data_IF_263632628922
#
_entry.id   IF_263632628922
#
_cell.length_a   1.000
_cell.length_b   1.000
_cell.length_c   1.000
_cell.angle_alpha   90.00
_cell.angle_beta   90.00
_cell.angle_gamma   90.00
#
_symmetry.space_group_name_H-M   'P 1'
#
loop_
_entity.id
_entity.type
_entity.pdbx_description
1 polymer ?
#
# COMPACT_ATOMS: atom_id res chain seq x y z
N UNK A 1 -22.81 24.95 54.41
CA UNK A 1 -22.29 23.74 53.16
C UNK A 1 -22.65 24.13 51.70
N UNK A 2 -21.83 25.00 50.76
CA UNK A 2 -22.73 25.06 49.44
C UNK A 2 -22.65 23.78 48.40
N UNK A 3 -24.06 23.65 48.20
CA UNK A 3 -24.01 22.45 47.64
C UNK A 3 -23.62 22.65 45.57
N UNK A 4 -23.42 21.88 45.21
CA UNK A 4 -22.77 22.18 44.03
C UNK A 4 -24.10 22.27 43.02
N UNK A 5 -23.98 23.35 42.32
CA UNK A 5 -25.69 23.43 41.51
C UNK A 5 -25.39 23.28 40.19
N UNK A 6 -24.50 22.16 39.78
CA UNK A 6 -24.24 21.97 38.42
C UNK A 6 -23.89 20.34 38.59
N UNK A 7 -24.76 18.89 37.39
CA UNK A 7 -24.36 18.15 37.65
C UNK A 7 -22.66 17.98 37.04
N UNK A 8 -21.74 16.93 37.97
CA UNK A 8 -20.80 16.57 37.83
C UNK A 8 -21.01 15.27 36.74
N UNK A 9 -20.92 15.62 35.33
CA UNK A 9 -20.86 14.59 34.91
C UNK A 9 -19.38 13.92 34.51
N UNK A 10 -19.17 12.58 34.87
CA UNK A 10 -18.30 11.17 34.90
C UNK A 10 -18.02 11.81 33.45
N UNK A 11 -16.39 12.02 33.04
CA UNK A 11 -16.17 12.28 31.69
C UNK A 11 -15.72 10.44 31.27
N UNK A 12 -16.20 9.72 30.49
CA UNK A 12 -15.63 8.36 30.54
C UNK A 12 -14.17 8.62 30.10
N UNK A 13 -13.83 7.48 30.83
CA UNK A 13 -11.60 7.46 30.09
C UNK A 13 -11.99 7.17 28.92
N UNK A 14 -10.93 8.10 28.09
CA UNK A 14 -10.20 7.70 26.96
C UNK A 14 -9.86 6.06 26.63
N UNK A 15 -10.72 5.33 26.54
CA UNK A 15 -9.76 4.27 25.85
C UNK A 15 -9.24 4.37 24.50
N UNK A 16 -7.84 4.46 24.42
CA UNK A 16 -6.91 4.88 23.07
C UNK A 16 -7.40 3.73 22.13
N UNK A 17 -7.75 4.00 21.23
CA UNK A 17 -8.07 2.60 20.42
C UNK A 17 -6.41 2.27 20.21
N UNK A 18 -6.77 0.32 20.30
CA UNK A 18 -5.34 0.17 20.00
C UNK A 18 -5.26 -0.17 18.59
N UNK A 19 -4.23 0.74 18.26
CA UNK A 19 -4.13 0.88 16.32
C UNK A 19 -2.74 0.46 16.43
N UNK A 20 -2.54 -0.75 16.79
CA UNK A 20 -1.61 -1.95 16.72
C UNK A 20 -2.17 -2.36 15.64
N UNK A 21 -1.35 -2.11 14.21
CA UNK A 21 -1.67 -2.66 12.81
C UNK A 21 -1.45 -3.65 12.80
N UNK A 22 -2.63 -4.49 12.23
CA UNK A 22 -2.59 -6.41 11.98
C UNK A 22 -1.09 -6.42 11.33
N UNK A 23 -0.23 -7.41 12.27
CA UNK A 23 1.14 -7.67 11.28
C UNK A 23 0.67 -8.91 10.95
N UNK A 24 0.01 -9.89 10.97
CA UNK A 24 -0.49 -10.83 10.74
C UNK A 24 -0.78 -10.96 8.81
N UNK A 25 -0.36 -11.67 8.17
CA UNK A 25 -0.47 -12.18 7.03
C UNK A 25 -1.93 -13.01 6.74
N UNK A 26 -3.29 -11.75 6.12
CA UNK A 26 -4.38 -12.64 6.32
C UNK A 26 -4.81 -12.87 4.54
N UNK A 27 -5.97 -14.27 4.94
CA UNK A 27 -6.37 -14.43 3.34
C UNK A 27 -7.04 -13.41 2.95
N UNK A 28 -7.19 -13.33 1.62
CA UNK A 28 -7.81 -12.23 0.43
C UNK A 28 -8.78 -12.57 -0.50
N UNK A 29 -9.33 -12.34 -1.39
CA UNK A 29 -9.83 -12.57 -1.96
C UNK A 29 -8.67 -12.43 -3.67
N UNK A 30 -8.49 -13.00 -4.57
CA UNK A 30 -7.20 -13.25 -5.13
C UNK A 30 -8.14 -12.21 -6.27
N UNK A 31 -6.95 -11.76 -6.66
CA UNK A 31 -6.95 -10.16 -8.19
C UNK A 31 -5.78 -10.66 -8.83
N UNK A 32 -6.33 -10.19 -10.07
CA UNK A 32 -5.85 -10.45 -11.32
C UNK A 32 -4.90 -9.14 -11.65
N UNK A 33 -3.49 -8.81 -11.52
CA UNK A 33 -3.14 -7.67 -12.44
C UNK A 33 -2.87 -7.59 -13.78
N UNK A 34 -3.38 -8.44 -14.33
CA UNK A 34 -3.02 -8.39 -15.70
C UNK A 34 -4.77 -7.71 -15.98
N UNK A 35 -5.29 -8.51 -16.37
CA UNK A 35 -7.00 -8.35 -15.90
C UNK A 35 -7.70 -7.13 -15.49
N UNK A 36 -7.23 -6.34 -14.30
CA UNK A 36 -7.38 -5.50 -13.24
C UNK A 36 -8.72 -6.44 -12.44
N UNK A 37 -8.90 -7.31 -12.66
CA UNK A 37 -10.75 -8.04 -11.20
C UNK A 37 -10.13 -9.08 -10.87
N UNK A 38 -11.49 -9.40 -9.53
CA UNK A 38 -10.71 -10.59 -8.67
C UNK A 38 -10.94 -11.41 -10.14
N UNK A 39 -10.35 -12.80 -9.55
CA UNK A 39 -10.26 -13.84 -10.13
C UNK A 39 -11.70 -14.60 -9.72
N UNK A 40 -12.21 -15.04 -10.68
CA UNK A 40 -13.24 -16.14 -10.29
C UNK A 40 -13.34 -17.70 -10.94
N UNK A 41 -14.47 -18.36 -9.56
CA UNK A 41 -14.14 -20.16 -10.68
C UNK A 41 -15.29 -20.21 -11.51
N UNK A 42 -15.44 -21.53 -12.17
CA UNK A 42 -16.38 -21.68 -12.99
C UNK A 42 -17.74 -21.41 -12.47
N UNK A 43 -17.92 -21.44 -11.28
CA UNK A 43 -19.20 -21.06 -10.80
C UNK A 43 -19.15 -19.49 -10.40
N UNK A 44 -19.00 -18.98 -10.64
CA UNK A 44 -18.77 -17.42 -10.87
C UNK A 44 -18.28 -16.66 -8.87
N UNK A 45 -17.53 -17.68 -8.09
CA UNK A 45 -17.38 -16.99 -7.22
C UNK A 45 -16.17 -16.67 -6.77
N UNK A 46 -15.71 -15.91 -6.30
CA UNK A 46 -14.77 -14.89 -5.97
C UNK A 46 -13.34 -16.78 -5.24
N UNK A 47 -12.52 -16.37 -5.71
CA UNK A 47 -11.37 -17.14 -5.42
C UNK A 47 -10.83 -16.89 -4.04
N UNK A 48 -10.14 -17.66 -3.32
CA UNK A 48 -9.33 -16.61 -1.85
C UNK A 48 -8.23 -17.01 -2.62
N UNK A 49 -7.13 -16.10 -1.79
CA UNK A 49 -5.75 -16.25 -2.13
C UNK A 49 -5.42 -16.18 -0.74
N UNK A 50 -3.89 -16.36 -0.44
CA UNK A 50 -3.53 -16.87 1.01
C UNK A 50 -2.53 -14.98 1.19
N UNK A 51 -2.16 -15.24 2.59
CA UNK A 51 -1.73 -13.45 2.66
C UNK A 51 -0.61 -13.42 2.26
N UNK A 52 0.45 -14.16 1.70
CA UNK A 52 1.42 -13.48 1.09
C UNK A 52 0.95 -13.30 -0.13
N UNK A 53 0.00 -13.35 -1.06
CA UNK A 53 -0.47 -12.83 -2.64
C UNK A 53 -1.00 -11.68 -2.13
N UNK A 54 -2.03 -11.66 -0.83
CA UNK A 54 -2.62 -10.60 -0.71
C UNK A 54 -1.52 -9.35 -0.66
N UNK A 55 -0.88 -9.61 0.07
CA UNK A 55 0.32 -8.66 0.45
C UNK A 55 1.07 -8.06 -0.90
N UNK A 56 1.65 -8.90 -1.60
CA UNK A 56 1.88 -8.77 -2.73
C UNK A 56 1.05 -7.96 -4.14
N UNK A 57 0.23 -8.12 -3.93
CA UNK A 57 -1.18 -7.66 -4.73
C UNK A 57 -1.36 -5.60 -3.92
N UNK A 58 -1.21 -6.00 -2.48
CA UNK A 58 -1.25 -4.69 -1.99
C UNK A 58 -0.08 -3.72 -2.28
N UNK A 59 1.27 -4.34 -2.55
CA UNK A 59 2.14 -3.65 -2.90
C UNK A 59 2.12 -3.09 -4.31
N UNK A 60 1.38 -3.72 -5.46
CA UNK A 60 1.45 -4.14 -6.32
C UNK A 60 0.38 -2.71 -6.78
N UNK A 61 -1.30 -2.44 -5.77
CA UNK A 61 -2.03 -1.54 -5.74
C UNK A 61 -1.39 -0.23 -5.33
N UNK A 62 -0.86 -0.50 -4.66
CA UNK A 62 -0.06 1.24 -4.22
C UNK A 62 0.82 1.56 -4.95
N UNK A 63 1.35 0.96 -5.32
CA UNK A 63 2.23 1.51 -6.42
C UNK A 63 1.93 2.03 -7.89
N UNK A 64 0.59 1.51 -7.65
CA UNK A 64 -0.36 1.81 -8.86
C UNK A 64 -1.38 3.06 -8.21
N UNK A 65 -1.17 3.52 -7.45
CA UNK A 65 -2.06 4.98 -6.85
C UNK A 65 -1.38 5.85 -6.51
N UNK A 66 -1.80 6.94 -7.41
CA UNK A 66 -1.68 8.15 -7.45
C UNK A 66 -1.57 8.82 -5.87
N UNK A 67 -0.98 8.93 -5.03
CA UNK A 67 -1.63 9.95 -3.74
C UNK A 67 -2.43 11.48 -4.27
N UNK A 68 -3.02 11.77 -3.13
CA UNK A 68 -4.08 12.62 -2.99
C UNK A 68 -5.20 12.88 -4.11
N UNK A 69 -5.04 11.90 -5.58
CA UNK A 69 -5.89 11.64 -6.51
C UNK A 69 -7.46 11.78 -5.61
N UNK A 70 -7.67 10.67 -5.20
CA UNK A 70 -8.39 10.07 -4.61
C UNK A 70 -9.05 10.61 -3.03
N UNK A 71 -9.67 11.11 -3.12
CA UNK A 71 -10.88 11.54 -1.55
C UNK A 71 -11.37 10.55 -1.14
N UNK A 72 -11.09 9.52 -1.18
CA UNK A 72 -11.56 8.62 -0.15
C UNK A 72 -10.44 7.82 0.31
N UNK A 73 -9.00 8.02 0.14
CA UNK A 73 -8.19 7.18 0.48
C UNK A 73 -7.31 8.27 1.24
N UNK A 74 -6.16 8.09 2.44
CA UNK A 74 -5.88 8.75 3.31
C UNK A 74 -4.32 9.42 2.54
N UNK A 75 -4.11 10.13 2.95
CA UNK A 75 -2.36 11.18 2.67
C UNK A 75 -1.04 10.37 2.71
N UNK A 76 -1.47 8.83 3.61
CA UNK A 76 -0.98 7.71 3.89
C UNK A 76 -0.86 6.99 2.55
N UNK A 77 -1.76 6.68 1.63
CA UNK A 77 -1.86 5.72 0.70
C UNK A 77 -1.43 6.50 -0.52
N UNK A 78 -0.80 5.79 -1.89
CA UNK A 78 -0.24 5.90 -3.00
C UNK A 78 1.20 6.47 -2.84
N UNK A 79 1.34 7.00 -4.23
CA UNK A 79 2.90 6.86 -4.40
C UNK A 79 2.29 8.44 -4.76
N UNK A 80 3.98 9.04 -5.14
CA UNK A 80 3.76 10.94 -6.20
C UNK A 80 4.37 10.68 -7.74
N UNK A 81 3.92 9.57 -8.20
CA UNK A 81 4.14 9.10 -9.61
C UNK A 81 4.21 10.56 -10.60
N UNK A 82 2.70 11.10 -10.58
CA UNK A 82 2.68 12.38 -11.75
C UNK A 82 4.04 13.18 -11.27
N UNK A 83 4.20 13.54 -10.20
CA UNK A 83 5.16 14.15 -10.05
C UNK A 83 6.74 13.48 -10.07
N UNK A 84 7.08 12.28 -10.41
CA UNK A 84 8.25 12.04 -10.32
C UNK A 84 8.77 11.95 -11.93
N UNK A 85 7.50 11.53 -12.66
CA UNK A 85 7.34 11.63 -14.30
C UNK A 85 7.49 13.23 -15.02
N UNK A 86 6.94 14.58 -14.37
CA UNK A 86 7.06 15.92 -14.31
C UNK A 86 9.03 16.58 -14.38
N UNK A 87 9.54 15.24 -14.37
CA UNK A 87 11.24 15.68 -14.65
C UNK A 87 11.50 15.35 -15.98
N UNK A 88 12.75 15.71 -16.46
CA UNK A 88 13.04 15.71 -18.30
C UNK A 88 14.31 14.62 -18.14
N UNK A 89 14.87 14.48 -17.05
CA UNK A 89 16.38 13.37 -16.54
C UNK A 89 15.44 12.05 -16.10
N UNK A 90 15.87 10.98 -17.19
CA UNK A 90 15.42 9.61 -16.88
C UNK A 90 15.79 9.17 -15.47
N UNK A 91 17.07 9.65 -15.09
CA UNK A 91 17.38 8.82 -13.84
C UNK A 91 17.23 9.68 -12.40
N UNK A 92 16.99 11.25 -12.48
CA UNK A 92 16.21 11.59 -11.99
C UNK A 92 14.52 11.55 -11.46
N UNK A 93 14.04 10.85 -12.51
CA UNK A 93 12.64 10.45 -13.16
C UNK A 93 12.92 8.88 -11.82
N UNK A 94 13.71 7.86 -12.16
CA UNK A 94 14.16 6.44 -11.73
C UNK A 94 14.32 6.66 -10.39
N UNK A 95 15.19 7.37 -9.54
CA UNK A 95 15.35 7.74 -8.44
C UNK A 95 14.31 8.67 -7.60
N UNK A 96 13.49 9.03 -8.38
CA UNK A 96 12.17 9.72 -7.55
C UNK A 96 10.85 8.48 -7.04
N UNK A 97 10.98 7.65 -8.42
CA UNK A 97 10.07 6.89 -8.75
C UNK A 97 10.48 5.28 -7.19
N UNK A 98 12.32 4.82 -7.09
CA UNK A 98 12.28 4.69 -6.22
C UNK A 98 12.35 4.64 -4.90
N UNK A 99 12.23 6.38 -4.51
CA UNK A 99 11.78 6.69 -2.94
C UNK A 99 10.68 6.65 -2.86
N UNK A 100 9.14 6.97 -3.80
CA UNK A 100 8.03 6.87 -3.49
C UNK A 100 7.37 5.94 -3.30
N UNK A 101 7.86 4.82 -4.13
CA UNK A 101 7.68 3.72 -3.99
C UNK A 101 8.06 2.96 -2.54
N UNK A 102 9.10 3.23 -1.90
CA UNK A 102 9.89 2.85 -1.44
C UNK A 102 9.06 3.60 0.44
N UNK A 103 8.69 4.96 -0.30
CA UNK A 103 8.27 5.58 1.20
C UNK A 103 6.70 5.00 1.12
N UNK A 104 6.19 4.54 -0.30
CA UNK A 104 4.32 4.50 0.53
C UNK A 104 4.55 3.02 0.75
N UNK A 105 5.82 1.92 0.35
CA UNK A 105 5.17 0.54 1.21
C UNK A 105 5.70 0.60 2.28
N UNK A 106 6.15 1.36 2.89
CA UNK A 106 6.90 1.57 4.42
C UNK A 106 5.55 1.54 5.32
N UNK A 107 4.52 2.87 4.82
CA UNK A 107 3.59 2.69 5.82
C UNK A 107 2.96 1.62 5.74
N UNK A 108 3.04 0.38 5.23
CA UNK A 108 2.93 -0.66 5.65
C UNK A 108 3.84 -1.27 6.78
N UNK A 109 3.06 -1.93 7.79
CA UNK A 109 3.87 -2.30 9.09
C UNK A 109 4.66 -3.46 9.14
N UNK A 110 4.22 -4.35 7.82
CA UNK A 110 4.25 -5.48 7.46
C UNK A 110 5.42 -5.66 6.76
N UNK A 111 6.09 -4.01 5.61
CA UNK A 111 7.00 -4.22 5.18
C UNK A 111 8.47 -4.01 5.69
N UNK A 112 9.71 -4.84 5.76
CA UNK A 112 10.51 -5.08 6.37
C UNK A 112 11.68 -4.30 5.36
N UNK A 113 12.07 -4.87 3.84
CA UNK A 113 12.45 -3.43 2.95
C UNK A 113 11.51 -3.86 1.52
N UNK A 114 12.52 -2.93 0.71
CA UNK A 114 12.40 -2.63 -0.76
C UNK A 114 13.49 -2.42 -1.52
N UNK A 115 13.86 -2.99 -2.34
CA UNK A 115 15.15 -2.73 -3.11
C UNK A 115 14.96 -3.58 -4.58
N UNK A 116 16.11 -3.51 -5.46
CA UNK A 116 16.46 -4.04 -6.58
C UNK A 116 15.69 -3.92 -7.88
N UNK A 117 15.57 -2.18 -7.70
CA UNK A 117 14.62 -1.77 -9.13
C UNK A 117 15.46 -2.06 -10.35
N UNK A 118 14.70 -2.46 -11.03
CA UNK A 118 14.83 -2.30 -12.75
C UNK A 118 14.27 -1.38 -13.33
N UNK A 119 14.26 -0.76 -14.06
CA UNK A 119 13.29 0.31 -14.96
C UNK A 119 14.18 0.17 -16.35
N UNK A 120 12.60 -0.02 -17.23
CA UNK A 120 12.48 -0.04 -18.91
C UNK A 120 11.99 0.36 -19.94
N UNK A 121 12.26 1.40 -20.83
CA UNK A 121 11.97 2.36 -21.21
C UNK A 121 11.35 2.04 -22.69
N UNK A 122 9.55 1.81 -22.54
CA UNK A 122 9.62 2.12 -24.27
C UNK A 122 8.18 3.30 -24.73
N UNK A 123 9.37 4.40 -25.66
CA UNK A 123 8.95 5.54 -25.34
C UNK A 123 8.68 6.54 -24.35
N UNK A 124 7.35 6.94 -24.20
CA UNK A 124 6.88 7.31 -23.02
C UNK A 124 6.62 7.02 -21.68
N UNK A 125 6.82 5.29 -22.10
CA UNK A 125 6.08 4.34 -21.00
C UNK A 125 7.09 3.95 -20.15
N UNK A 126 7.14 3.76 -19.03
CA UNK A 126 8.12 3.22 -18.23
C UNK A 126 7.67 2.40 -17.36
N UNK A 127 8.40 1.19 -17.63
CA UNK A 127 8.11 -0.23 -17.27
C UNK A 127 9.13 -0.15 -15.62
N UNK A 128 8.65 -0.85 -14.71
CA UNK A 128 9.64 -1.07 -13.64
C UNK A 128 9.48 -2.39 -13.00
N UNK A 129 10.02 -3.02 -12.42
CA UNK A 129 10.25 -3.89 -11.34
C UNK A 129 10.79 -3.75 -9.84
N UNK A 130 10.66 -4.46 -8.83
CA UNK A 130 11.34 -4.20 -7.29
C UNK A 130 11.02 -5.33 -6.96
N UNK A 131 11.57 -5.69 -5.63
CA UNK A 131 11.57 -6.67 -4.68
C UNK A 131 11.22 -5.71 -3.71
N UNK A 132 10.15 -6.79 -3.07
CA UNK A 132 9.74 -6.50 -1.50
C UNK A 132 9.87 -7.95 -0.81
N UNK A 133 10.56 -7.55 1.09
CA UNK A 133 10.16 -8.13 1.90
C UNK A 133 9.51 -8.09 2.78
N UNK A 134 8.34 -8.82 3.13
CA UNK A 134 7.67 -8.78 4.39
C UNK A 134 8.67 -9.36 5.13
N UNK A 135 8.33 -9.14 6.52
CA UNK A 135 8.37 -9.21 7.80
C UNK A 135 7.81 -10.98 8.21
N UNK A 136 8.86 -11.83 8.00
CA UNK A 136 8.81 -13.19 8.05
C UNK A 136 8.55 -13.71 6.98
N UNK A 137 8.02 -13.04 5.84
CA UNK A 137 7.90 -13.52 4.19
C UNK A 137 9.12 -14.19 3.28
N UNK A 138 9.50 -14.81 2.51
CA UNK A 138 10.30 -15.12 1.29
C UNK A 138 10.02 -13.46 0.78
N UNK A 139 11.21 -13.32 -0.27
CA UNK A 139 11.02 -11.95 -0.97
C UNK A 139 9.89 -11.93 -2.25
N UNK A 140 9.39 -11.14 -3.20
CA UNK A 140 8.85 -11.24 -3.88
C UNK A 140 8.66 -9.94 -5.19
N UNK A 141 8.76 -10.16 -5.66
CA UNK A 141 9.09 -9.60 -6.97
C UNK A 141 7.56 -8.80 -7.91
N UNK A 142 7.39 -7.70 -7.59
CA UNK A 142 6.58 -6.65 -8.06
C UNK A 142 6.65 -6.34 -9.33
N UNK A 143 5.74 -6.17 -10.33
CA UNK A 143 6.20 -5.36 -11.77
C UNK A 143 5.18 -4.58 -11.50
N UNK A 144 5.28 -3.53 -12.37
CA UNK A 144 4.58 -2.24 -12.57
C UNK A 144 4.70 -2.14 -14.48
#
# INVERSE_FOLDING_TARGET
>A
MSEALFPVVDIPEFIPENSGYDTEYRRSVRWDPVEGDFVRDGANRMVECDGREAFAIWCFKIAQTERYRCLAYPDSIGTEMERAMDNDDEKTIESMVQRTITEALKVNPRTEDVWDFTFSWDGDNMHFRFRVKGIGLDEITVTI
#
